data_IF_651059659610
#
_entry.id   IF_651059659610
#
_cell.length_a   1.000
_cell.length_b   1.000
_cell.length_c   1.000
_cell.angle_alpha   90.00
_cell.angle_beta   90.00
_cell.angle_gamma   90.00
#
_symmetry.space_group_name_H-M   'P 1'
#
loop_
_entity.id
_entity.type
_entity.pdbx_description
1 polymer ?
#
# COMPACT_ATOMS: atom_id res chain seq x y z
N UNK A 1 0.76 0.04 -12.56
CA UNK A 1 -0.52 0.50 -12.57
C UNK A 1 -0.63 0.72 -14.20
N UNK A 2 -1.88 1.45 -14.77
CA UNK A 2 -1.61 1.59 -15.82
C UNK A 2 -0.84 3.09 -16.33
N UNK A 3 -0.88 4.28 -15.25
CA UNK A 3 -0.15 5.06 -15.21
C UNK A 3 1.41 4.55 -14.66
N UNK A 4 2.02 3.97 -16.17
CA UNK A 4 3.34 3.16 -15.60
C UNK A 4 4.61 4.10 -15.13
N UNK A 5 4.65 3.34 -14.10
CA UNK A 5 6.57 4.16 -13.74
C UNK A 5 7.53 4.48 -15.47
N UNK A 6 8.29 5.16 -15.38
CA UNK A 6 9.61 4.83 -16.26
C UNK A 6 10.52 3.62 -15.57
N UNK A 7 11.23 2.92 -16.71
CA UNK A 7 11.83 1.81 -16.50
C UNK A 7 13.35 2.32 -15.57
N UNK A 8 13.54 3.07 -15.62
CA UNK A 8 14.90 3.89 -14.44
C UNK A 8 14.27 3.50 -12.91
N UNK A 9 15.37 2.74 -12.51
CA UNK A 9 14.92 1.96 -10.88
C UNK A 9 13.75 1.08 -10.72
N UNK A 10 12.90 1.19 -11.75
CA UNK A 10 11.64 0.07 -10.86
C UNK A 10 11.64 -0.79 -10.39
N UNK A 11 12.82 -1.36 -10.31
CA UNK A 11 13.26 -2.82 -9.39
C UNK A 11 13.33 -2.11 -8.04
N UNK A 12 13.75 -0.55 -7.52
CA UNK A 12 13.17 -0.30 -6.02
C UNK A 12 11.85 -0.29 -5.56
N UNK A 13 10.97 -0.34 -6.51
CA UNK A 13 9.41 -0.66 -5.98
C UNK A 13 9.18 -1.73 -5.13
N UNK A 14 9.84 -2.92 -5.31
CA UNK A 14 10.16 -3.71 -3.92
C UNK A 14 9.99 -3.56 -2.89
N UNK A 15 10.52 -1.87 -2.70
CA UNK A 15 10.48 -1.51 -1.30
C UNK A 15 9.09 -0.60 -0.91
N UNK A 16 7.83 -0.64 -1.60
CA UNK A 16 6.74 0.03 -2.11
C UNK A 16 6.11 -0.22 -0.28
N UNK A 17 6.67 -1.54 -0.36
CA UNK A 17 6.05 -2.66 1.42
C UNK A 17 6.52 -2.01 1.95
N UNK A 18 8.04 -1.06 2.48
CA UNK A 18 8.38 -1.02 3.62
C UNK A 18 7.72 -0.79 4.75
N UNK A 19 6.65 0.26 4.73
CA UNK A 19 5.51 0.91 5.57
C UNK A 19 5.11 -0.53 6.54
N UNK A 20 4.96 -2.09 5.60
CA UNK A 20 4.12 -2.91 6.04
C UNK A 20 5.55 -3.39 7.10
N UNK A 21 6.78 -3.89 6.38
CA UNK A 21 7.88 -4.10 6.91
C UNK A 21 8.07 -3.51 8.41
N UNK A 22 8.15 -2.17 8.29
CA UNK A 22 7.90 -1.30 9.58
C UNK A 22 7.04 -1.93 10.22
N UNK A 23 5.78 -2.10 10.22
CA UNK A 23 4.99 -2.77 11.34
C UNK A 23 5.17 -3.87 12.11
N UNK A 24 5.81 -4.95 10.70
CA UNK A 24 6.12 -5.95 11.33
C UNK A 24 7.70 -6.21 12.33
N UNK A 25 8.13 -4.86 12.32
CA UNK A 25 9.41 -5.14 12.73
C UNK A 25 9.09 -4.56 14.20
N UNK A 26 7.97 -3.73 14.33
CA UNK A 26 7.65 -2.91 15.61
C UNK A 26 7.13 -3.82 16.07
N UNK A 27 6.52 -5.45 15.78
CA UNK A 27 5.64 -6.33 16.43
C UNK A 27 7.14 -7.20 16.65
N UNK A 28 7.77 -7.78 16.00
CA UNK A 28 8.75 -7.80 16.46
C UNK A 28 9.77 -7.86 17.66
N UNK A 29 10.16 -6.02 17.37
CA UNK A 29 10.55 -5.79 18.72
C UNK A 29 9.68 -5.41 19.91
N UNK A 30 7.98 -5.10 19.92
CA UNK A 30 7.26 -5.45 21.26
C UNK A 30 7.26 -6.71 21.47
N UNK A 31 7.15 -7.84 20.98
CA UNK A 31 7.28 -9.52 21.24
C UNK A 31 8.81 -9.64 22.20
N UNK A 32 10.00 -8.58 22.51
CA UNK A 32 11.08 -8.63 23.30
C UNK A 32 11.00 -7.66 24.21
N UNK A 33 9.86 -6.91 24.32
CA UNK A 33 9.71 -5.96 26.11
C UNK A 33 8.83 -5.92 26.44
N UNK A 34 8.09 -7.31 26.61
CA UNK A 34 7.02 -8.04 27.72
C UNK A 34 5.63 -6.20 27.67
N UNK A 35 5.03 -5.90 26.98
CA UNK A 35 4.26 -4.92 27.36
C UNK A 35 2.88 -5.05 27.70
N UNK A 36 2.42 -5.09 28.90
CA UNK A 36 1.09 -4.53 29.43
C UNK A 36 -0.07 -3.87 28.47
N UNK A 37 0.79 -3.78 27.28
CA UNK A 37 -0.73 -2.74 26.35
C UNK A 37 -1.28 -3.78 25.41
N UNK A 38 -1.97 -3.63 24.68
CA UNK A 38 -2.68 -4.04 23.48
C UNK A 38 -2.67 -3.33 22.26
N UNK A 39 -1.77 -3.80 21.65
CA UNK A 39 -1.75 -3.23 20.19
C UNK A 39 -1.94 -4.24 18.90
N UNK A 40 -2.27 -2.80 17.70
CA UNK A 40 -2.98 -3.36 17.00
C UNK A 40 -2.52 -3.39 15.23
N UNK A 41 -1.72 -4.11 14.71
CA UNK A 41 -1.03 -4.24 13.27
C UNK A 41 -2.03 -4.07 12.40
N UNK A 42 -2.33 -3.38 11.48
CA UNK A 42 -2.91 -3.12 9.84
C UNK A 42 -2.11 -2.82 8.84
N UNK A 43 -1.62 -4.08 8.23
CA UNK A 43 -0.74 -4.31 6.87
C UNK A 43 -2.15 -4.23 5.58
N UNK A 44 -2.23 -3.13 4.76
CA UNK A 44 -2.76 -3.77 3.90
C UNK A 44 -1.67 -3.59 2.73
N UNK A 45 -1.49 -5.34 2.14
CA UNK A 45 -1.07 -5.46 0.94
C UNK A 45 -1.76 -5.71 -0.34
N UNK A 46 -1.04 -5.53 -1.31
CA UNK A 46 -1.27 -5.60 -2.71
C UNK A 46 -0.70 -5.25 -3.45
N UNK A 47 -0.39 -5.81 -4.81
CA UNK A 47 0.09 -5.57 -5.83
C UNK A 47 0.02 -4.49 -6.66
N UNK A 48 0.32 -3.29 -7.46
CA UNK A 48 -0.29 -2.45 -8.93
C UNK A 48 0.31 -2.63 -10.08
N UNK A 49 -0.33 -3.73 -10.68
CA UNK A 49 -0.29 -4.11 -12.08
C UNK A 49 -0.56 -3.47 -13.00
N UNK A 50 -0.61 -3.19 -14.31
CA UNK A 50 -1.06 -2.94 -15.67
C UNK A 50 -1.80 -4.28 -16.05
N UNK A 51 -3.14 -4.09 -16.10
CA UNK A 51 -3.32 -5.62 -17.04
C UNK A 51 -4.86 -4.79 -17.64
N UNK A 52 -5.94 -6.05 -17.95
CA UNK A 52 -6.88 -4.66 -19.03
C UNK A 52 -8.40 -5.12 -17.40
N UNK A 53 -7.91 -5.53 -16.32
CA UNK A 53 -8.77 -4.62 -15.36
C UNK A 53 -8.45 -3.89 -14.59
N UNK A 54 -7.34 -3.60 -14.47
CA UNK A 54 -6.71 -2.37 -13.75
C UNK A 54 -7.23 -1.15 -13.47
N UNK A 55 -7.24 -0.54 -12.22
CA UNK A 55 -7.90 0.99 -12.09
C UNK A 55 -7.21 2.00 -13.51
N UNK A 56 -8.16 2.44 -13.59
CA UNK A 56 -7.97 3.58 -15.05
C UNK A 56 -7.99 4.60 -14.07
N UNK A 57 -7.45 5.56 -15.03
CA UNK A 57 -7.47 6.94 -14.69
C UNK A 57 -8.59 7.46 -15.15
N UNK A 58 -9.17 8.26 -14.06
CA UNK A 58 -10.87 8.87 -14.29
C UNK A 58 -11.80 8.11 -13.67
N UNK A 59 -10.96 7.02 -13.02
CA UNK A 59 -12.16 6.03 -12.45
C UNK A 59 -12.56 6.57 -10.63
N UNK A 60 -13.73 6.40 -10.63
CA UNK A 60 -14.47 6.73 -9.53
C UNK A 60 -14.23 5.60 -8.14
N UNK A 61 -14.05 5.38 -7.33
CA UNK A 61 -14.04 4.72 -6.13
C UNK A 61 -14.51 5.13 -4.99
N UNK A 62 -15.44 4.17 -4.32
CA UNK A 62 -15.65 4.94 -2.94
C UNK A 62 -15.45 3.91 -2.08
N UNK A 63 -14.44 4.95 -1.06
CA UNK A 63 -13.93 4.61 0.55
C UNK A 63 -14.88 4.30 1.39
N UNK A 64 -14.55 3.15 2.41
CA UNK A 64 -15.35 2.78 3.23
C UNK A 64 -16.04 3.32 4.20
N UNK A 65 -15.52 4.51 4.41
CA UNK A 65 -16.27 5.54 4.47
C UNK A 65 -17.39 6.46 4.01
N UNK A 66 -17.30 6.24 2.76
CA UNK A 66 -18.62 7.00 1.85
C UNK A 66 -17.89 7.74 1.15
N UNK A 67 -17.03 8.61 1.01
CA UNK A 67 -16.05 9.57 0.42
C UNK A 67 -15.71 9.13 -1.07
N UNK A 68 -15.96 9.52 -1.75
CA UNK A 68 -15.97 9.47 -3.40
C UNK A 68 -14.08 9.88 -3.75
N UNK A 69 -13.62 9.33 -4.55
CA UNK A 69 -12.70 9.38 -5.08
C UNK A 69 -12.22 9.50 -6.61
N UNK A 70 -11.58 10.69 -6.74
CA UNK A 70 -11.37 10.22 -8.61
C UNK A 70 -9.93 9.80 -8.42
N UNK A 71 -9.58 8.79 -9.23
CA UNK A 71 -8.18 7.71 -9.73
C UNK A 71 -7.43 9.13 -10.99
N UNK A 72 -6.80 10.13 -10.35
CA UNK A 72 -6.61 11.62 -11.54
C UNK A 72 -5.13 10.30 -12.02
N UNK A 73 -4.39 9.47 -11.43
CA UNK A 73 -3.00 8.60 -11.33
C UNK A 73 -3.13 7.58 -10.92
N UNK A 74 -2.73 6.24 -11.61
CA UNK A 74 -3.08 5.07 -10.82
C UNK A 74 -2.12 4.60 -9.96
N UNK A 75 -0.75 5.23 -10.23
CA UNK A 75 0.30 5.34 -8.75
C UNK A 75 0.68 6.17 -7.65
N UNK A 76 -0.58 6.67 -7.53
CA UNK A 76 -1.07 7.86 -6.33
C UNK A 76 -1.68 7.53 -5.47
#
# INVERSE_FOLDING_TARGET
>A
GISLKPSGKMHEMKYDMSGGAAVLGVFDALSAISSDVEVHGLIPASENLPDGKATKPGDLVTACNGLKIEVLNTDA
#
